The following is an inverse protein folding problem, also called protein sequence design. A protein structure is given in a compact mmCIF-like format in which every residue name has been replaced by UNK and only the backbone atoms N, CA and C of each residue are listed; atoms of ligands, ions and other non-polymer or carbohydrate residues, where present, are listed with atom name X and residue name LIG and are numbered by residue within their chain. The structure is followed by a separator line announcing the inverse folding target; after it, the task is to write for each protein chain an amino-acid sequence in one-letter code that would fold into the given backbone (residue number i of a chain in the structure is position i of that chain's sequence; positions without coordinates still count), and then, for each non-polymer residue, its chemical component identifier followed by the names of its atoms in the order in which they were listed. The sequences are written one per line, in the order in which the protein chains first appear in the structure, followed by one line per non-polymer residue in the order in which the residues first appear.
data_IF_439467725997
#
_entry.id   IF_439467725997
#
_cell.length_a   1.000
_cell.length_b   1.000
_cell.length_c   1.000
_cell.angle_alpha   90.00
_cell.angle_beta   90.00
_cell.angle_gamma   90.00
#
_symmetry.space_group_name_H-M   'P 1'
#
loop_
_entity.id
_entity.type
_entity.pdbx_description
1 polymer ?
#
# COMPACT_ATOMS: atom_id res chain seq x y z
N UNK A 1 -13.35 -18.67 -26.74
CA UNK A 1 -14.21 -17.72 -26.85
C UNK A 1 -14.03 -17.15 -24.88
N UNK A 2 -14.10 -16.31 -24.53
CA UNK A 2 -13.20 -15.85 -22.96
C UNK A 2 -14.68 -15.02 -22.73
N UNK A 3 -15.22 -15.53 -21.80
CA UNK A 3 -16.42 -15.20 -21.59
C UNK A 3 -16.17 -14.39 -19.69
N UNK A 4 -15.81 -13.01 -19.70
CA UNK A 4 -15.36 -12.32 -18.81
C UNK A 4 -16.87 -11.28 -17.64
N UNK A 5 -17.27 -12.02 -16.61
CA UNK A 5 -18.45 -11.43 -15.63
C UNK A 5 -17.86 -10.07 -14.78
N UNK A 6 -17.97 -9.65 -14.76
CA UNK A 6 -18.09 -9.07 -13.02
C UNK A 6 -19.28 -8.92 -12.28
N UNK A 7 -18.85 -9.10 -10.89
CA UNK A 7 -19.84 -9.52 -10.19
C UNK A 7 -19.45 -9.12 -8.96
N UNK A 8 -20.70 -8.52 -8.35
CA UNK A 8 -20.59 -7.93 -6.58
C UNK A 8 -20.93 -8.90 -5.67
N UNK A 9 -20.11 -9.17 -4.92
CA UNK A 9 -20.60 -10.00 -3.78
C UNK A 9 -20.77 -9.22 -2.60
N UNK A 10 -22.08 -9.50 -2.87
CA UNK A 10 -23.03 -8.98 -1.20
C UNK A 10 -22.75 -9.58 0.17
N UNK A 11 -22.64 -10.78 0.28
CA UNK A 11 -22.87 -11.63 1.36
C UNK A 11 -21.70 -12.60 1.36
N UNK A 12 -21.05 -12.88 2.73
CA UNK A 12 -19.85 -13.44 3.08
C UNK A 12 -19.95 -15.70 2.94
N UNK A 13 -21.65 -15.64 2.96
CA UNK A 13 -21.15 -16.90 1.98
C UNK A 13 -21.47 -16.99 0.49
N UNK A 14 -21.42 -16.14 -0.21
CA UNK A 14 -21.13 -15.97 -1.35
C UNK A 14 -19.93 -16.35 -1.91
N UNK A 15 -18.82 -15.57 -0.89
CA UNK A 15 -17.57 -15.73 -0.75
C UNK A 15 -17.13 -17.05 -0.94
N UNK A 16 -17.72 -17.88 0.15
CA UNK A 16 -17.57 -19.76 0.07
C UNK A 16 -17.95 -20.03 -1.25
N UNK A 17 -19.12 -19.81 -1.75
CA UNK A 17 -19.49 -20.43 -2.97
C UNK A 17 -18.89 -20.35 -3.96
N UNK A 18 -18.42 -19.07 -4.17
CA UNK A 18 -17.63 -18.39 -5.31
C UNK A 18 -15.74 -19.69 -5.21
N UNK A 19 -15.65 -19.91 -4.03
CA UNK A 19 -14.09 -20.37 -3.44
C UNK A 19 -14.45 -21.62 -3.75
N UNK A 20 -15.44 -22.59 -3.71
CA UNK A 20 -16.37 -23.61 -3.65
C UNK A 20 -16.09 -23.73 -5.69
N UNK A 21 -16.64 -23.53 -6.21
CA UNK A 21 -16.60 -23.19 -7.90
C UNK A 21 -15.41 -22.80 -8.45
N UNK A 22 -14.40 -22.55 -7.69
CA UNK A 22 -13.18 -22.06 -8.18
C UNK A 22 -12.37 -23.32 -8.29
N UNK A 23 -12.38 -24.59 -6.86
CA UNK A 23 -11.98 -25.69 -6.48
C UNK A 23 -12.43 -26.65 -7.84
N UNK A 24 -13.68 -26.28 -8.51
CA UNK A 24 -14.10 -26.77 -9.20
C UNK A 24 -13.30 -26.70 -11.26
N UNK A 25 -12.62 -25.78 -10.56
CA UNK A 25 -12.33 -24.98 -11.98
C UNK A 25 -13.56 -24.52 -13.15
N UNK A 26 -14.75 -24.03 -12.38
CA UNK A 26 -15.92 -23.84 -13.21
C UNK A 26 -16.12 -22.11 -13.01
N UNK A 27 -15.09 -21.20 -12.31
CA UNK A 27 -14.76 -19.79 -12.85
C UNK A 27 -13.62 -19.79 -11.87
N UNK A 28 -13.13 -18.79 -12.41
CA UNK A 28 -11.76 -18.10 -12.06
C UNK A 28 -11.93 -16.88 -11.15
N UNK A 29 -11.49 -16.26 -10.42
CA UNK A 29 -11.96 -14.86 -9.45
C UNK A 29 -10.51 -14.30 -9.99
N UNK A 30 -11.09 -13.20 -11.25
CA UNK A 30 -9.63 -12.30 -11.36
C UNK A 30 -9.97 -11.38 -10.55
N UNK A 31 -8.98 -11.58 -9.25
CA UNK A 31 -9.09 -10.73 -8.51
C UNK A 31 -7.68 -8.81 -9.28
N UNK A 32 -8.50 -8.77 -10.07
CA UNK A 32 -8.05 -7.05 -10.22
C UNK A 32 -8.08 -6.31 -9.16
N UNK A 33 -7.18 -6.87 -8.09
CA UNK A 33 -6.27 -6.15 -7.34
C UNK A 33 -6.39 -4.52 -7.29
N UNK A 34 -7.51 -4.02 -6.49
CA UNK A 34 -6.94 -2.53 -5.88
C UNK A 34 -5.77 -2.59 -5.28
N UNK A 35 -4.60 -2.51 -6.17
CA UNK A 35 -3.48 -2.18 -6.39
C UNK A 35 -3.52 -0.45 -5.50
N UNK A 36 -3.93 -0.17 -4.46
CA UNK A 36 -3.77 1.14 -4.29
C UNK A 36 -2.54 1.46 -4.66
N UNK A 37 -1.88 2.43 -5.47
CA UNK A 37 -0.65 2.55 -5.85
C UNK A 37 -0.13 2.84 -4.47
N UNK A 38 0.99 1.77 -4.37
CA UNK A 38 1.96 2.05 -3.07
C UNK A 38 3.26 3.10 -3.71
N UNK A 39 2.04 4.41 -3.44
CA UNK A 39 3.01 5.42 -3.69
C UNK A 39 4.51 5.43 -2.64
N UNK A 40 5.12 5.27 -3.13
CA UNK A 40 6.43 5.08 -1.92
C UNK A 40 6.82 6.19 -1.36
N UNK A 41 6.58 5.99 -0.02
CA UNK A 41 6.50 7.44 0.66
C UNK A 41 7.79 8.13 0.42
N UNK A 42 8.81 7.68 0.08
CA UNK A 42 9.44 8.79 -0.20
C UNK A 42 8.67 9.87 -1.73
N UNK A 43 8.33 9.81 -2.90
CA UNK A 43 7.61 10.56 -4.00
C UNK A 43 6.43 11.10 -3.09
N UNK A 44 6.00 10.73 -1.98
CA UNK A 44 4.74 11.45 -1.43
C UNK A 44 5.42 12.46 -0.68
N UNK A 45 6.64 12.54 -0.02
CA UNK A 45 7.24 13.20 0.67
C UNK A 45 8.32 14.21 -0.06
N UNK A 46 8.27 13.88 -1.27
CA UNK A 46 9.62 14.46 -2.03
C UNK A 46 9.08 15.91 -2.44
N UNK A 47 10.02 16.59 -2.03
CA UNK A 47 9.91 18.30 -2.12
C UNK A 47 9.47 18.95 -1.08
N UNK A 48 8.49 18.54 -0.30
CA UNK A 48 7.70 18.84 0.63
C UNK A 48 8.56 19.85 2.03
N UNK A 49 9.84 19.12 2.05
CA UNK A 49 10.38 20.09 3.10
C UNK A 49 11.72 21.16 2.06
N UNK A 50 11.54 22.30 2.65
CA UNK A 50 12.25 23.21 1.74
C UNK A 50 13.66 23.08 2.19
N UNK A 51 14.58 23.30 1.17
CA UNK A 51 15.98 23.12 1.75
C UNK A 51 16.29 23.64 3.21
N UNK A 52 15.93 25.21 3.35
CA UNK A 52 16.41 25.76 4.33
C UNK A 52 15.92 24.80 5.97
N UNK A 53 14.65 24.54 5.96
CA UNK A 53 13.86 24.14 6.98
C UNK A 53 14.36 22.47 7.00
N UNK A 54 15.09 21.87 5.93
CA UNK A 54 16.09 20.40 5.78
C UNK A 54 17.54 20.55 6.44
N UNK A 55 18.21 22.07 6.45
CA UNK A 55 18.95 22.24 7.18
C UNK A 55 19.07 22.40 8.95
N UNK A 56 18.03 23.56 9.05
CA UNK A 56 18.02 23.46 10.29
C UNK A 56 17.15 21.86 11.14
N UNK A 57 16.79 20.69 10.32
CA UNK A 57 16.58 19.91 10.73
C UNK A 57 17.61 19.61 11.14
N UNK A 58 18.59 19.11 10.40
CA UNK A 58 19.93 18.36 10.01
C UNK A 58 20.83 18.76 11.48
N UNK A 59 20.74 19.97 11.38
CA UNK A 59 21.71 21.30 12.93
C UNK A 59 21.04 20.44 14.06
N UNK A 60 19.95 20.10 14.14
CA UNK A 60 19.05 20.00 15.57
C UNK A 60 19.23 18.36 15.70
N UNK A 61 19.07 17.50 14.64
CA UNK A 61 19.22 15.65 14.57
C UNK A 61 20.84 16.06 15.14
N UNK A 62 21.87 16.75 14.52
CA UNK A 62 23.32 16.51 15.38
C UNK A 62 23.39 16.83 16.32
N UNK A 63 22.63 17.75 16.91
CA UNK A 63 22.74 18.39 18.38
C UNK A 63 22.29 17.22 19.30
N UNK A 64 21.08 16.67 18.45
CA UNK A 64 20.69 15.57 20.05
C UNK A 64 22.00 14.58 19.80
N UNK A 65 22.22 13.88 18.29
CA UNK A 65 23.14 13.07 18.78
C UNK A 65 24.43 13.19 19.21
N UNK A 66 24.86 13.88 19.64
CA UNK A 66 26.03 14.89 20.02
C UNK A 66 25.65 14.21 21.97
N UNK A 67 24.59 15.12 21.93
CA UNK A 67 24.17 14.95 23.52
C UNK A 67 24.07 13.14 23.68
N UNK A 68 22.88 12.49 22.90
CA UNK A 68 23.06 11.12 23.07
C UNK A 68 24.71 10.40 23.39
N UNK A 69 25.84 10.90 22.78
CA UNK A 69 26.83 10.29 23.07
C UNK A 69 27.70 11.05 24.04
N UNK A 70 26.88 11.83 25.07
CA UNK A 70 27.89 12.27 25.69
C UNK A 70 27.39 12.17 26.81
N UNK A 71 26.63 10.82 26.83
CA UNK A 71 25.77 10.21 28.28
C UNK A 71 26.65 8.83 28.40
#
# INVERSE_FOLDING_TARGET
MDNTFVITVTDNKALKLLRDLEELNLIKVIKTGFTAPTTKLSEKYKGIISKKKGEELDAHIGQMRTEWNSI
#
